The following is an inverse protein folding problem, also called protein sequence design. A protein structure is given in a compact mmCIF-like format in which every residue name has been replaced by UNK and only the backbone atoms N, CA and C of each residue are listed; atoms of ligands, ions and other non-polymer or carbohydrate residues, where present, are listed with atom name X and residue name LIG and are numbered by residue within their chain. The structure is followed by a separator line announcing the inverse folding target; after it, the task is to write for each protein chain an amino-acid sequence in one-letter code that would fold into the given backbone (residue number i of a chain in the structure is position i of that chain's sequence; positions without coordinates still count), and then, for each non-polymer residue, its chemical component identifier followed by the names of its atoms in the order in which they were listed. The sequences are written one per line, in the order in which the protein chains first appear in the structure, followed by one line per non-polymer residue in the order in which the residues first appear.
data_IF_180294103095
#
_entry.id   IF_180294103095
#
_cell.length_a   1.000
_cell.length_b   1.000
_cell.length_c   1.000
_cell.angle_alpha   90.00
_cell.angle_beta   90.00
_cell.angle_gamma   90.00
#
_symmetry.space_group_name_H-M   'P 1'
#
loop_
_entity.id
_entity.type
_entity.pdbx_description
1 polymer ?
#
# COMPACT_ATOMS: atom_id res chain seq x y z
N UNK A 1 12.82 20.05 18.44
CA UNK A 1 13.09 18.77 19.27
C UNK A 1 12.12 17.94 18.87
N UNK A 2 13.54 16.94 18.21
CA UNK A 2 12.04 15.56 17.75
C UNK A 2 12.28 14.56 19.31
N UNK A 3 10.96 14.49 19.16
CA UNK A 3 10.29 14.07 20.76
C UNK A 3 11.55 12.67 20.58
N UNK A 4 11.92 12.74 21.65
CA UNK A 4 12.48 10.95 21.98
C UNK A 4 11.26 9.92 21.82
N UNK A 5 11.89 9.10 20.97
CA UNK A 5 11.11 7.42 21.20
C UNK A 5 11.14 6.89 22.65
N UNK A 6 10.12 6.42 23.00
CA UNK A 6 9.97 5.95 24.44
C UNK A 6 10.47 4.38 23.92
N UNK A 7 10.27 3.59 24.99
CA UNK A 7 11.08 1.90 25.50
C UNK A 7 10.22 1.49 23.98
N UNK A 8 9.29 0.75 24.21
CA UNK A 8 8.21 0.28 23.02
C UNK A 8 8.33 0.53 21.46
N UNK A 9 8.47 2.03 21.42
CA UNK A 9 8.65 1.58 20.20
C UNK A 9 10.53 1.67 19.67
N UNK A 10 10.66 2.02 20.45
CA UNK A 10 12.25 1.32 19.93
C UNK A 10 12.83 0.11 20.12
N UNK A 11 11.90 -0.65 20.45
CA UNK A 11 11.55 -2.46 20.49
C UNK A 11 11.39 -2.62 19.34
N UNK A 12 10.00 -1.74 19.21
CA UNK A 12 9.40 -2.36 17.74
C UNK A 12 10.69 -1.84 16.52
N UNK A 13 11.16 -0.86 16.91
CA UNK A 13 11.97 -0.29 15.99
C UNK A 13 12.76 -1.72 15.33
N UNK A 14 13.68 -2.11 16.27
CA UNK A 14 14.88 -3.60 16.46
C UNK A 14 14.41 -4.54 16.57
N UNK A 15 13.25 -4.95 16.27
CA UNK A 15 12.83 -6.13 16.09
C UNK A 15 13.02 -6.40 14.71
N UNK A 16 13.53 -7.69 14.59
CA UNK A 16 14.01 -8.52 12.95
C UNK A 16 13.65 -9.69 13.25
N UNK A 17 13.48 -10.38 14.46
CA UNK A 17 13.20 -12.28 14.47
C UNK A 17 11.76 -12.57 13.97
N UNK A 18 10.69 -11.70 12.50
CA UNK A 18 10.06 -12.54 12.60
C UNK A 18 9.14 -10.83 12.39
N UNK A 19 7.55 -12.07 12.35
CA UNK A 19 6.68 -11.21 12.16
C UNK A 19 5.82 -10.30 12.93
N UNK A 20 5.93 -8.86 13.11
CA UNK A 20 5.51 -8.23 14.18
C UNK A 20 4.36 -7.56 14.69
N UNK A 21 3.52 -7.38 15.23
CA UNK A 21 2.33 -6.83 15.56
C UNK A 21 2.26 -6.13 16.50
N UNK A 22 1.85 -4.58 16.06
CA UNK A 22 2.22 -3.16 16.89
C UNK A 22 0.58 -3.21 17.15
N UNK A 23 0.39 -3.08 18.11
CA UNK A 23 -1.28 -2.55 18.75
C UNK A 23 -0.69 -1.31 19.52
N UNK A 24 -1.32 0.19 18.81
CA UNK A 24 -1.32 1.81 19.45
C UNK A 24 -2.60 2.11 18.79
N UNK A 25 -2.79 3.28 19.44
CA UNK A 25 -3.57 4.45 19.74
C UNK A 25 -3.84 5.36 18.63
N UNK A 26 -4.39 6.28 18.50
CA UNK A 26 -4.64 7.21 17.57
C UNK A 26 -3.49 7.95 18.22
N UNK A 27 -2.72 8.83 17.93
CA UNK A 27 -1.62 9.92 18.16
C UNK A 27 -0.02 9.17 19.12
N UNK A 28 -0.25 8.00 19.11
CA UNK A 28 0.74 7.26 19.43
C UNK A 28 2.24 6.84 18.78
N UNK A 29 2.07 7.41 17.52
CA UNK A 29 3.08 7.74 16.78
C UNK A 29 3.33 6.54 15.75
N UNK A 30 2.74 5.78 15.53
CA UNK A 30 2.72 4.48 14.87
C UNK A 30 3.69 4.95 13.15
N UNK A 31 3.44 6.10 12.69
CA UNK A 31 3.80 6.13 11.61
C UNK A 31 5.59 7.05 11.65
N UNK A 32 5.98 7.22 13.01
CA UNK A 32 6.92 7.41 13.12
C UNK A 32 7.67 6.19 13.67
N UNK A 33 6.79 5.25 14.24
CA UNK A 33 7.95 3.79 14.65
C UNK A 33 8.27 3.73 12.88
N UNK A 34 7.34 3.12 12.02
CA UNK A 34 7.53 2.68 10.75
C UNK A 34 8.62 3.48 9.91
N UNK A 35 8.63 4.45 10.17
CA UNK A 35 9.46 5.56 9.05
C UNK A 35 11.40 5.63 9.76
N UNK A 36 11.03 5.29 11.25
CA UNK A 36 12.22 5.04 11.78
C UNK A 36 12.99 3.35 11.92
N UNK A 37 11.98 2.91 11.42
CA UNK A 37 12.26 1.07 11.52
C UNK A 37 12.87 1.40 9.83
N UNK A 38 12.40 1.82 8.82
CA UNK A 38 13.20 1.60 7.68
C UNK A 38 14.34 2.54 7.90
N UNK A 39 14.51 3.47 8.20
CA UNK A 39 15.87 4.21 8.66
C UNK A 39 16.57 2.85 8.90
N UNK A 40 16.23 2.57 10.18
CA UNK A 40 17.48 1.79 10.94
C UNK A 40 17.64 0.18 9.79
N UNK A 41 16.74 -0.26 9.23
CA UNK A 41 16.93 -1.10 8.82
C UNK A 41 17.97 -1.00 7.53
N UNK A 42 17.74 0.20 6.74
CA UNK A 42 18.85 0.96 5.99
C UNK A 42 20.44 1.19 6.23
N UNK A 43 20.34 1.90 7.87
CA UNK A 43 21.90 2.71 7.85
C UNK A 43 22.65 2.05 8.70
N UNK A 44 21.56 1.13 9.58
CA UNK A 44 22.15 -0.02 10.99
C UNK A 44 22.54 -1.26 10.09
N UNK A 45 21.27 -1.63 9.63
CA UNK A 45 21.28 -2.97 9.06
C UNK A 45 21.73 -3.40 7.78
N UNK A 46 22.16 -2.19 6.75
CA UNK A 46 22.91 -2.80 5.62
C UNK A 46 21.54 -2.85 4.78
N UNK A 47 20.47 -2.95 5.18
CA UNK A 47 19.59 -3.69 4.04
C UNK A 47 19.55 -2.73 2.71
N UNK A 48 19.09 -3.43 1.67
CA UNK A 48 19.13 -2.45 -0.03
C UNK A 48 17.49 -2.05 0.47
N UNK A 49 17.41 -0.97 0.26
CA UNK A 49 16.35 0.57 -0.30
C UNK A 49 15.27 -1.13 -0.80
N UNK A 50 15.94 -1.08 -1.86
CA UNK A 50 14.74 -2.19 -2.79
C UNK A 50 14.02 -3.39 -2.56
N UNK A 51 14.88 -3.90 -1.08
CA UNK A 51 13.96 -4.85 -0.66
C UNK A 51 13.13 -5.01 1.01
N UNK A 52 12.82 -3.48 0.76
CA UNK A 52 11.80 -2.75 1.82
C UNK A 52 10.62 -2.11 0.90
N UNK A 53 9.23 -2.36 1.61
CA UNK A 53 7.88 -2.05 1.23
C UNK A 53 7.11 -1.73 2.28
N UNK A 54 6.74 -0.67 2.42
CA UNK A 54 5.91 0.34 3.24
C UNK A 54 4.69 0.94 3.03
N UNK A 55 3.30 -0.15 3.51
CA UNK A 55 2.63 0.36 2.69
C UNK A 55 1.58 1.16 3.50
N UNK A 56 0.38 1.76 2.71
CA UNK A 56 -0.43 2.79 3.46
C UNK A 56 -1.44 2.29 3.28
N UNK A 57 -2.98 3.65 3.59
CA UNK A 57 -4.15 2.96 3.37
C UNK A 57 -4.15 4.37 2.19
N UNK A 58 -3.57 5.48 2.48
CA UNK A 58 -3.77 6.84 1.44
C UNK A 58 -2.84 7.96 0.89
N UNK A 59 -2.76 7.78 -0.30
CA UNK A 59 -1.45 8.43 -1.39
C UNK A 59 -1.01 9.71 -0.29
N UNK A 60 -2.16 9.99 0.42
CA UNK A 60 -1.58 11.39 1.23
C UNK A 60 -0.13 10.57 2.07
N UNK A 61 -0.66 9.64 2.85
CA UNK A 61 -0.34 9.37 3.76
C UNK A 61 1.08 8.38 3.42
N UNK A 62 1.04 7.37 2.12
CA UNK A 62 2.32 7.77 1.57
C UNK A 62 3.21 8.68 1.12
N UNK A 63 3.19 9.69 0.44
CA UNK A 63 3.74 10.62 0.45
C UNK A 63 4.61 11.29 1.87
N UNK A 64 3.53 11.29 2.70
CA UNK A 64 4.38 12.06 3.94
C UNK A 64 5.17 11.22 4.62
N UNK A 65 4.75 10.03 4.30
CA UNK A 65 6.21 8.81 5.06
C UNK A 65 7.25 8.71 4.00
N UNK A 66 6.89 8.88 3.04
CA UNK A 66 8.27 9.41 1.62
C UNK A 66 9.09 10.24 2.05
N UNK A 67 8.09 11.90 2.25
CA UNK A 67 9.08 12.70 2.78
C UNK A 67 9.85 12.80 3.98
N UNK A 68 9.21 11.99 5.13
CA UNK A 68 9.80 11.69 6.35
C UNK A 68 11.09 10.69 6.30
N UNK A 69 10.97 9.50 5.60
CA UNK A 69 11.75 8.80 4.97
C UNK A 69 13.36 9.20 4.82
N UNK A 70 12.89 10.14 3.60
CA UNK A 70 13.82 11.27 2.88
C UNK A 70 14.39 12.09 4.06
N UNK A 71 14.34 12.61 4.78
CA UNK A 71 14.47 13.32 5.50
C UNK A 71 15.76 12.35 6.46
N UNK A 72 15.36 11.37 7.09
CA UNK A 72 15.83 10.90 8.39
C UNK A 72 16.92 9.57 7.38
N UNK A 73 17.14 9.81 5.88
CA UNK A 73 18.17 9.24 5.16
C UNK A 73 19.24 10.26 4.54
N UNK A 74 18.93 11.55 4.96
CA UNK A 74 19.37 12.60 4.19
C UNK A 74 21.20 11.92 3.93
N UNK A 75 21.67 12.36 2.77
CA UNK A 75 22.72 11.53 2.35
C UNK A 75 22.69 10.32 1.69
N UNK A 76 21.90 9.30 2.44
CA UNK A 76 21.78 7.67 1.68
C UNK A 76 20.85 7.32 0.35
N UNK A 77 21.13 6.54 -0.15
CA UNK A 77 20.26 6.88 -1.67
C UNK A 77 19.36 5.66 -1.09
N UNK A 78 17.77 6.50 -1.36
CA UNK A 78 16.77 5.22 -1.38
C UNK A 78 16.14 4.62 -2.27
N UNK A 79 16.71 4.55 -3.53
CA UNK A 79 16.39 4.10 -4.46
C UNK A 79 16.27 2.54 -4.66
N UNK A 80 14.79 2.60 -5.08
CA UNK A 80 14.14 1.00 -5.42
C UNK A 80 13.34 1.11 -3.95
N UNK A 81 13.47 1.77 -2.80
CA UNK A 81 12.66 1.67 -1.55
C UNK A 81 11.02 1.91 -1.77
N UNK A 82 10.00 1.10 -1.88
CA UNK A 82 8.45 0.77 -2.11
C UNK A 82 7.73 1.52 -0.67
N UNK A 83 7.08 2.62 -0.76
CA UNK A 83 6.32 3.31 0.05
C UNK A 83 5.19 3.80 -0.84
N UNK A 84 4.19 2.99 -0.67
CA UNK A 84 3.00 3.32 -1.71
C UNK A 84 1.71 2.63 -1.12
N UNK A 85 0.41 2.64 -1.89
CA UNK A 85 -0.49 2.05 -1.11
C UNK A 85 -1.39 0.83 -1.16
N UNK A 86 -1.42 -0.10 -0.90
CA UNK A 86 -1.97 -1.23 -1.20
C UNK A 86 -2.19 -1.99 -2.48
N UNK A 87 -3.35 -0.67 -2.87
CA UNK A 87 -3.86 -0.37 -4.42
C UNK A 87 -2.85 -0.14 -5.56
N UNK A 88 -1.94 0.76 -5.27
CA UNK A 88 -0.81 1.51 -5.77
C UNK A 88 0.26 0.40 -6.26
N UNK A 89 0.61 -0.71 -5.12
CA UNK A 89 1.32 -1.97 -5.16
C UNK A 89 0.54 -3.03 -5.91
N UNK A 90 -0.33 -3.21 -5.59
CA UNK A 90 -1.69 -4.24 -6.74
C UNK A 90 -0.97 -4.37 -8.40
N UNK A 91 -1.65 -2.58 -8.56
CA UNK A 91 -0.99 -2.59 -10.08
C UNK A 91 0.05 -2.14 -10.17
N UNK A 92 1.26 -2.12 -9.83
CA UNK A 92 2.21 -2.78 -10.05
C UNK A 92 2.76 -4.01 -10.28
N UNK A 93 2.15 -4.75 -9.42
CA UNK A 93 2.70 -6.12 -9.22
C UNK A 93 2.13 -6.60 -10.79
N UNK A 94 0.38 -6.42 -10.77
CA UNK A 94 0.28 -6.24 -12.09
C UNK A 94 0.20 -6.52 -13.46
N UNK A 95 0.94 -5.22 -13.30
CA UNK A 95 1.74 -5.10 -14.77
C UNK A 95 3.12 -5.53 -14.89
N UNK A 96 3.45 -5.84 -14.22
CA UNK A 96 5.02 -6.74 -14.19
C UNK A 96 4.45 -8.17 -14.52
N UNK A 97 3.40 -8.66 -14.02
CA UNK A 97 2.78 -9.98 -14.27
C UNK A 97 1.59 -10.09 -15.29
N UNK A 98 1.66 -8.85 -16.12
CA UNK A 98 0.58 -9.03 -17.12
C UNK A 98 0.26 -10.23 -17.72
N UNK A 99 1.38 -10.45 -18.54
CA UNK A 99 1.52 -11.40 -19.53
C UNK A 99 0.96 -12.98 -19.38
N UNK A 100 1.63 -13.33 -17.60
CA UNK A 100 1.33 -14.14 -17.07
C UNK A 100 -0.23 -14.54 -17.06
N UNK A 101 -1.48 -13.96 -16.43
CA UNK A 101 -2.76 -13.55 -16.61
C UNK A 101 -3.13 -13.65 -17.67
N UNK A 102 -2.47 -13.39 -18.81
CA UNK A 102 -3.30 -12.90 -20.46
C UNK A 102 -3.46 -11.90 -20.69
N UNK A 103 -3.39 -10.90 -20.15
CA UNK A 103 -3.26 -8.72 -20.31
C UNK A 103 -1.92 -8.56 -20.48
N UNK A 104 -2.39 -7.37 -21.45
CA UNK A 104 -1.32 -6.38 -21.36
C UNK A 104 -0.54 -5.68 -20.72
N UNK A 105 0.54 -5.36 -20.43
CA UNK A 105 0.71 -4.33 -19.57
C UNK A 105 0.12 -2.72 -19.09
N UNK A 106 -0.33 -2.22 -20.15
CA UNK A 106 -1.20 -1.52 -20.38
C UNK A 106 -2.57 -1.27 -20.31
N UNK A 107 -2.84 -2.52 -19.60
CA UNK A 107 -4.77 -2.47 -19.12
C UNK A 107 -5.08 -1.18 -18.47
N UNK A 108 -6.19 -0.92 -18.52
CA UNK A 108 -7.28 -0.17 -18.16
C UNK A 108 -7.96 -0.69 -16.69
N UNK A 109 -7.75 0.35 -15.75
CA UNK A 109 -8.53 0.31 -14.45
C UNK A 109 -9.79 0.98 -14.65
N UNK A 110 -10.96 0.17 -14.27
CA UNK A 110 -12.26 0.83 -14.31
C UNK A 110 -12.18 0.70 -12.33
N UNK A 111 -13.13 1.92 -12.15
CA UNK A 111 -13.46 2.26 -10.71
C UNK A 111 -14.62 1.47 -10.62
N UNK A 112 -15.35 2.20 -9.56
CA UNK A 112 -16.85 1.93 -9.28
C UNK A 112 -17.90 2.27 -10.63
N UNK A 113 -17.35 3.64 -11.15
CA UNK A 113 -18.40 4.29 -11.88
C UNK A 113 -18.34 3.52 -13.48
N UNK A 114 -17.05 3.35 -13.59
CA UNK A 114 -16.96 2.64 -15.04
C UNK A 114 -17.44 1.44 -15.08
N UNK A 115 -17.30 0.61 -13.76
CA UNK A 115 -17.76 -0.82 -13.92
C UNK A 115 -19.60 -0.54 -14.14
N UNK A 116 -20.13 0.63 -13.18
CA UNK A 116 -21.69 0.77 -13.28
C UNK A 116 -21.98 1.13 -14.80
N UNK A 117 -21.59 1.62 -15.61
CA UNK A 117 -21.54 2.28 -17.05
C UNK A 117 -21.56 1.16 -17.77
N UNK A 118 -20.37 -0.34 -17.76
CA UNK A 118 -20.18 -1.05 -18.15
C UNK A 118 -21.35 -2.17 -17.96
N UNK A 119 -21.78 -1.99 -16.80
CA UNK A 119 -23.32 -3.20 -16.51
C UNK A 119 -24.30 -2.50 -16.99
N UNK A 120 -24.56 -1.48 -16.76
CA UNK A 120 -26.21 -0.39 -17.18
C UNK A 120 -26.06 -0.74 -18.88
N UNK A 121 -24.86 -0.83 -19.62
CA UNK A 121 -25.14 -0.91 -20.48
C UNK A 121 -25.03 -1.88 -21.37
N UNK A 122 -24.64 -3.01 -20.66
CA UNK A 122 -25.20 -4.94 -20.96
C UNK A 122 -26.26 -5.12 -20.65
N UNK A 123 -26.61 -4.70 -19.56
CA UNK A 123 -27.67 -4.83 -19.03
C UNK A 123 -29.09 -4.06 -19.36
N UNK A 124 -28.96 -3.36 -20.58
CA UNK A 124 -29.84 -2.41 -21.06
C UNK A 124 -31.01 -2.10 -20.14
N UNK A 125 -30.68 -1.55 -19.01
CA UNK A 125 -31.72 -1.09 -17.85
C UNK A 125 -31.07 -0.07 -17.36
N UNK A 126 -32.08 0.52 -16.59
CA UNK A 126 -31.65 2.11 -16.44
C UNK A 126 -31.86 1.97 -14.62
N UNK A 127 -32.04 1.02 -14.49
CA UNK A 127 -32.83 0.84 -12.56
C UNK A 127 -31.39 0.53 -11.78
N UNK A 128 -31.20 1.77 -11.01
CA UNK A 128 -29.40 1.81 -10.66
C UNK A 128 -29.71 0.51 -9.33
N UNK A 129 -31.19 -0.09 -9.02
CA UNK A 129 -31.11 -0.71 -7.62
C UNK A 129 -30.39 -2.44 -8.52
N UNK A 130 -30.89 -2.54 -9.63
CA UNK A 130 -31.22 -4.05 -10.66
C UNK A 130 -29.36 -3.71 -11.34
N UNK A 131 -28.76 -2.52 -11.46
CA UNK A 131 -27.40 -2.69 -11.40
C UNK A 131 -26.46 -2.85 -10.37
N UNK A 132 -26.62 -1.88 -8.95
CA UNK A 132 -26.07 -2.66 -8.08
C UNK A 132 -26.06 -3.94 -7.32
N UNK A 133 -27.34 -5.08 -7.89
CA UNK A 133 -27.33 -5.96 -7.22
C UNK A 133 -26.32 -7.01 -8.07
N UNK A 134 -26.94 -6.49 -9.48
CA UNK A 134 -25.46 -7.01 -10.83
C UNK A 134 -23.97 -7.10 -10.64
N UNK A 135 -24.06 -5.92 -10.20
CA UNK A 135 -22.26 -5.37 -9.84
C UNK A 135 -21.80 -6.64 -8.27
N UNK A 136 -22.77 -6.25 -7.42
CA UNK A 136 -22.33 -7.23 -5.88
C UNK A 136 -22.61 -8.68 -6.69
N UNK A 137 -23.28 -9.37 -7.43
CA UNK A 137 -23.26 -10.79 -7.85
C UNK A 137 -21.67 -11.40 -8.09
N UNK A 138 -21.29 -10.18 -9.71
CA UNK A 138 -20.43 -10.33 -10.42
C UNK A 138 -19.23 -10.42 -9.75
N UNK A 139 -18.86 -8.92 -8.41
CA UNK A 139 -17.62 -9.16 -7.40
C UNK A 139 -17.39 -10.54 -7.02
N UNK A 140 -18.62 -10.82 -5.57
CA UNK A 140 -19.10 -12.12 -5.58
C UNK A 140 -18.56 -13.44 -6.19
N UNK A 141 -18.93 -13.67 -7.45
CA UNK A 141 -18.30 -14.92 -8.30
C UNK A 141 -16.54 -14.66 -8.25
N UNK A 142 -16.78 -13.39 -8.90
CA UNK A 142 -14.98 -13.42 -8.96
C UNK A 142 -14.19 -13.20 -7.58
N UNK A 143 -14.34 -13.43 -6.57
CA UNK A 143 -13.96 -12.98 -4.93
C UNK A 143 -14.24 -14.60 -4.72
N UNK A 144 -14.55 -15.50 -4.72
CA UNK A 144 -15.47 -16.52 -4.55
C UNK A 144 -14.31 -17.93 -5.26
N UNK A 145 -13.18 -17.82 -6.09
CA UNK A 145 -12.20 -18.06 -6.68
C UNK A 145 -10.65 -18.84 -5.72
#
# INVERSE_FOLDING_TARGET
MSAQLNAPQREAIRYLDGPLLVLAGAGSGKTRVITQKIAYLIQDCGMKPSNIAAITFTNKAAKEMQERVANLLEGTSTSGLTICTFHALGVRILREEAKALGYKPNFSIFDSTDCYGIVSDLAGSVDKATIRKLQNVISNWKNAL
#
